data_IF_627226839618
#
_entry.id   IF_627226839618
#
_cell.length_a   1.000
_cell.length_b   1.000
_cell.length_c   1.000
_cell.angle_alpha   90.00
_cell.angle_beta   90.00
_cell.angle_gamma   90.00
#
_symmetry.space_group_name_H-M   'P 1'
#
loop_
_entity.id
_entity.type
_entity.pdbx_description
1 polymer ?
#
# COMPACT_ATOMS: atom_id res chain seq x y z
N UNK A 1 5.59 -5.52 -30.07
CA UNK A 1 5.08 -5.27 -28.61
C UNK A 1 4.92 -6.42 -28.75
N UNK A 2 5.00 -7.69 -27.90
CA UNK A 2 4.91 -8.43 -27.53
C UNK A 2 3.32 -9.17 -26.56
N UNK A 3 2.44 -9.23 -27.18
CA UNK A 3 1.14 -9.38 -26.41
C UNK A 3 2.01 -10.43 -25.45
N UNK A 4 1.97 -9.91 -23.90
CA UNK A 4 2.51 -10.76 -22.95
C UNK A 4 0.99 -12.19 -22.64
N UNK A 5 1.30 -13.57 -23.77
CA UNK A 5 0.14 -14.17 -23.13
C UNK A 5 -0.01 -14.50 -21.81
N UNK A 6 -1.51 -13.97 -21.82
CA UNK A 6 -1.98 -13.56 -20.15
C UNK A 6 -1.44 -14.85 -18.95
N UNK A 7 -1.70 -15.82 -19.54
CA UNK A 7 -1.47 -17.41 -19.13
C UNK A 7 0.25 -17.12 -18.60
N UNK A 8 0.82 -17.05 -19.15
CA UNK A 8 2.48 -16.94 -19.02
C UNK A 8 2.66 -15.81 -17.66
N UNK A 9 1.85 -14.70 -17.89
CA UNK A 9 1.89 -13.75 -16.65
C UNK A 9 0.85 -14.24 -15.14
N UNK A 10 -0.03 -14.61 -15.61
CA UNK A 10 -0.64 -15.22 -13.95
C UNK A 10 0.39 -16.45 -13.42
N UNK A 11 1.08 -17.21 -14.18
CA UNK A 11 1.64 -18.33 -13.66
C UNK A 11 3.18 -17.78 -13.39
N UNK A 12 4.08 -16.26 -13.50
CA UNK A 12 4.50 -15.83 -12.74
C UNK A 12 4.33 -15.41 -11.66
N UNK A 13 3.27 -14.97 -11.61
CA UNK A 13 2.59 -14.00 -10.14
C UNK A 13 2.11 -15.64 -9.39
N UNK A 14 1.59 -16.56 -9.60
CA UNK A 14 1.65 -17.62 -8.81
C UNK A 14 2.95 -18.31 -8.69
N UNK A 15 3.88 -18.64 -9.08
CA UNK A 15 5.58 -18.77 -9.07
C UNK A 15 5.88 -17.88 -7.81
N UNK A 16 5.95 -16.38 -7.91
CA UNK A 16 6.42 -15.74 -7.03
C UNK A 16 5.95 -15.66 -5.52
N UNK A 17 4.19 -15.64 -5.49
CA UNK A 17 3.50 -15.76 -4.12
C UNK A 17 3.55 -17.22 -3.91
N UNK A 18 3.95 -18.57 -4.07
CA UNK A 18 4.34 -19.41 -3.61
C UNK A 18 5.96 -19.56 -2.66
N UNK A 19 6.38 -18.98 -3.49
CA UNK A 19 7.77 -18.25 -2.55
C UNK A 19 7.81 -17.63 -1.21
N UNK A 20 6.32 -17.05 -0.97
CA UNK A 20 5.80 -16.25 0.00
C UNK A 20 4.58 -17.23 0.96
N UNK A 21 4.29 -18.34 0.60
CA UNK A 21 3.31 -19.41 1.02
C UNK A 21 1.80 -18.75 0.56
N UNK A 22 1.70 -18.22 -0.55
CA UNK A 22 0.58 -17.22 -1.31
C UNK A 22 0.01 -17.97 -2.16
N UNK A 23 -0.69 -18.44 -2.46
CA UNK A 23 -1.92 -18.74 -3.31
C UNK A 23 -2.86 -17.62 -4.22
N UNK A 24 -2.41 -17.57 -5.14
CA UNK A 24 -2.58 -16.69 -6.58
C UNK A 24 -3.75 -17.59 -7.66
N UNK A 25 -5.10 -17.19 -7.13
CA UNK A 25 -6.23 -18.15 -7.82
C UNK A 25 -6.26 -18.00 -9.06
N UNK A 26 -6.84 -18.61 -9.95
CA UNK A 26 -7.47 -18.70 -11.31
C UNK A 26 -7.87 -17.12 -12.01
N UNK A 27 -9.24 -16.58 -10.89
CA UNK A 27 -9.54 -15.67 -11.49
C UNK A 27 -8.82 -14.22 -11.22
N UNK A 28 -7.80 -14.08 -10.82
CA UNK A 28 -6.73 -12.99 -10.69
C UNK A 28 -5.79 -12.93 -12.11
N UNK A 29 -6.44 -13.72 -13.39
CA UNK A 29 -5.83 -13.64 -14.62
C UNK A 29 -6.07 -12.55 -15.67
N UNK A 30 -7.30 -11.75 -15.08
CA UNK A 30 -8.08 -10.74 -15.77
C UNK A 30 -7.73 -9.53 -14.81
N UNK A 31 -7.79 -9.29 -13.65
CA UNK A 31 -7.13 -8.23 -12.87
C UNK A 31 -5.45 -7.82 -13.16
N UNK A 32 -4.72 -9.00 -13.27
CA UNK A 32 -3.26 -8.70 -13.68
C UNK A 32 -2.96 -8.30 -15.05
N UNK A 33 -3.58 -9.20 -16.14
CA UNK A 33 -3.72 -8.79 -17.37
C UNK A 33 -4.04 -7.04 -17.42
N UNK A 34 -5.11 -6.71 -16.79
CA UNK A 34 -5.59 -5.25 -16.99
C UNK A 34 -5.02 -4.60 -16.29
N UNK A 35 -4.22 -4.61 -14.76
CA UNK A 35 -3.13 -3.71 -14.87
C UNK A 35 -1.89 -3.53 -15.05
N UNK A 36 -1.48 -4.54 -16.14
CA UNK A 36 -0.33 -4.89 -16.55
C UNK A 36 -0.40 -3.86 -18.27
N UNK A 37 -1.12 -4.49 -18.54
CA UNK A 37 -1.64 -3.59 -20.15
C UNK A 37 -2.16 -1.86 -19.95
N UNK A 38 -3.20 -1.91 -19.10
CA UNK A 38 -3.01 -0.53 -18.36
C UNK A 38 -2.39 0.64 -17.88
N UNK A 39 -0.90 -0.17 -17.64
CA UNK A 39 0.38 0.19 -17.36
C UNK A 39 1.28 0.34 -18.35
N UNK A 40 1.14 0.05 -19.33
CA UNK A 40 1.87 0.00 -20.52
C UNK A 40 1.17 0.54 -22.14
N UNK A 41 -0.38 0.66 -22.00
CA UNK A 41 -1.17 1.28 -22.83
C UNK A 41 -1.88 3.10 -22.55
N UNK A 42 -2.11 3.43 -21.32
CA UNK A 42 -3.23 4.53 -21.35
C UNK A 42 -3.26 4.97 -19.79
N UNK A 43 -3.03 4.55 -18.36
CA UNK A 43 -2.87 5.19 -17.25
C UNK A 43 -1.45 5.54 -16.48
N UNK A 44 -1.23 6.63 -16.42
CA UNK A 44 0.16 6.79 -15.89
C UNK A 44 -0.37 7.01 -14.35
N UNK A 45 0.33 6.18 -13.95
CA UNK A 45 0.55 5.51 -12.19
C UNK A 45 0.11 6.81 -11.67
N UNK A 46 -0.87 7.86 -10.97
CA UNK A 46 -1.26 9.29 -9.88
C UNK A 46 -0.34 9.01 -9.20
N UNK A 47 0.18 9.61 -8.62
CA UNK A 47 1.19 9.57 -7.49
C UNK A 47 0.27 10.82 -6.18
N UNK A 48 -0.15 10.19 -5.10
CA UNK A 48 -0.75 11.22 -3.94
C UNK A 48 -0.07 12.56 -3.95
N UNK A 49 -1.07 13.41 -3.91
CA UNK A 49 -0.70 14.78 -3.71
C UNK A 49 -0.07 15.36 -2.29
N UNK A 50 0.93 16.05 -2.29
CA UNK A 50 1.63 16.36 -1.03
C UNK A 50 1.87 18.16 -0.86
N UNK A 51 1.71 17.97 0.53
CA UNK A 51 2.72 19.99 0.60
C UNK A 51 4.08 19.37 1.10
N UNK A 52 5.33 19.49 0.96
CA UNK A 52 6.50 19.97 1.49
C UNK A 52 6.52 20.63 2.58
N UNK A 53 6.31 20.31 4.07
CA UNK A 53 6.65 21.51 5.03
C UNK A 53 7.67 21.65 5.13
N UNK A 54 8.76 20.40 5.00
CA UNK A 54 10.75 20.27 5.77
C UNK A 54 11.02 19.53 5.24
N UNK A 55 11.82 19.12 4.57
CA UNK A 55 13.42 18.26 4.20
C UNK A 55 14.49 18.31 4.67
N UNK A 56 14.44 17.49 5.78
CA UNK A 56 15.98 17.45 6.50
C UNK A 56 16.80 16.13 5.63
N UNK A 57 17.95 16.13 5.79
CA UNK A 57 18.87 15.14 5.54
C UNK A 57 18.56 13.90 5.34
N UNK A 58 17.48 13.59 6.23
CA UNK A 58 17.60 11.63 6.81
C UNK A 58 15.93 11.54 6.98
N UNK A 59 14.98 12.72 6.91
CA UNK A 59 13.51 12.50 6.69
C UNK A 59 13.03 13.86 6.12
N UNK A 60 11.84 13.67 5.78
CA UNK A 60 10.59 14.47 5.45
C UNK A 60 9.70 14.33 5.89
N UNK A 61 8.99 16.12 5.93
CA UNK A 61 7.33 16.37 6.50
C UNK A 61 6.92 16.92 5.61
N UNK A 62 5.67 16.09 5.24
CA UNK A 62 4.93 16.33 4.12
C UNK A 62 3.63 16.33 4.89
N UNK A 63 2.67 16.89 4.32
CA UNK A 63 0.85 17.42 4.91
C UNK A 63 0.21 16.76 3.55
N UNK A 64 -0.61 15.96 3.61
CA UNK A 64 -1.22 15.54 3.08
C UNK A 64 -3.26 15.78 3.54
N UNK A 65 -3.56 15.96 1.90
CA UNK A 65 -5.13 16.37 2.45
C UNK A 65 -6.04 15.08 2.50
N UNK A 66 -7.13 15.39 3.01
CA UNK A 66 -8.23 14.25 3.50
C UNK A 66 -8.52 13.68 1.82
N UNK A 67 -8.52 12.43 2.19
CA UNK A 67 -9.52 11.46 0.79
C UNK A 67 -10.03 10.36 1.20
N UNK A 68 -10.64 9.89 0.06
CA UNK A 68 -10.99 8.37 0.31
C UNK A 68 -10.06 7.73 0.15
N UNK A 69 -10.39 6.86 0.44
CA UNK A 69 -8.88 5.16 0.59
C UNK A 69 -10.21 3.75 0.69
N UNK A 70 -9.55 2.94 0.37
CA UNK A 70 -10.29 1.61 -0.36
C UNK A 70 -9.00 1.00 0.98
N UNK A 71 -9.70 0.25 1.84
CA UNK A 71 -9.02 -0.18 3.15
C UNK A 71 -9.25 -1.55 3.02
N UNK A 72 -8.63 -2.54 3.59
CA UNK A 72 -9.15 -4.08 3.76
C UNK A 72 -7.63 -4.07 4.61
N UNK A 73 -8.43 -5.08 5.81
CA UNK A 73 -7.26 -5.74 6.78
C UNK A 73 -7.76 -7.12 7.04
N UNK A 74 -6.01 -7.78 6.77
CA UNK A 74 -5.81 -8.87 6.84
C UNK A 74 -5.27 -9.47 7.94
N UNK A 75 -5.15 -10.76 8.21
CA UNK A 75 -4.87 -10.82 9.40
C UNK A 75 -4.37 -12.83 9.69
N UNK A 76 -3.41 -12.89 8.80
CA UNK A 76 -2.10 -14.00 8.13
C UNK A 76 -1.31 -13.55 9.52
N UNK A 77 -0.39 -15.12 9.09
CA UNK A 77 0.68 -15.62 9.83
C UNK A 77 1.78 -14.70 9.96
N UNK A 78 1.87 -14.04 8.60
CA UNK A 78 2.97 -13.01 8.32
C UNK A 78 2.79 -12.07 7.41
N UNK A 79 3.10 -10.62 7.72
CA UNK A 79 3.06 -9.44 7.59
C UNK A 79 3.04 -9.51 5.54
N UNK A 80 3.96 -10.20 5.24
CA UNK A 80 4.39 -10.43 3.57
C UNK A 80 3.23 -11.21 3.12
N UNK A 81 2.35 -12.17 3.64
CA UNK A 81 1.37 -12.60 3.42
C UNK A 81 0.14 -11.76 3.65
N UNK A 82 -0.02 -11.38 4.45
CA UNK A 82 -1.44 -10.09 4.78
C UNK A 82 -1.39 -9.21 3.72
N UNK A 83 0.01 -8.42 3.18
CA UNK A 83 0.22 -7.49 2.32
C UNK A 83 -0.11 -7.91 0.59
N UNK A 84 -0.24 -9.41 0.73
CA UNK A 84 -0.35 -9.88 -0.74
C UNK A 84 -1.75 -10.19 -0.97
N UNK A 85 -2.03 -11.16 -0.18
CA UNK A 85 -3.79 -11.02 -0.23
C UNK A 85 -4.10 -10.27 0.05
N UNK A 86 -4.16 -8.94 1.09
CA UNK A 86 -4.79 -7.46 0.51
C UNK A 86 -4.58 -6.96 -1.07
N UNK A 87 -3.64 -6.74 -1.00
CA UNK A 87 -3.81 -6.09 -2.51
C UNK A 87 -4.05 -6.99 -3.41
N UNK A 88 -4.21 -8.11 -3.93
CA UNK A 88 -4.79 -9.12 -4.49
C UNK A 88 -6.64 -8.24 -4.59
N UNK A 89 -7.30 -8.68 -3.51
CA UNK A 89 -8.42 -8.18 -3.32
C UNK A 89 -8.40 -6.52 -3.64
N UNK A 90 -7.70 -5.48 -2.97
CA UNK A 90 -7.76 -4.18 -3.43
C UNK A 90 -7.05 -4.26 -5.64
N UNK A 91 -6.72 -5.06 -5.72
CA UNK A 91 -6.44 -5.02 -7.19
C UNK A 91 -7.78 -5.26 -8.41
N UNK A 92 -8.57 -6.65 -7.58
CA UNK A 92 -9.86 -6.56 -8.35
C UNK A 92 -10.63 -5.50 -8.24
N UNK A 93 -10.80 -4.92 -7.21
CA UNK A 93 -11.70 -3.86 -6.66
C UNK A 93 -11.30 -2.76 -7.87
N UNK A 94 -9.10 -2.37 -7.79
CA UNK A 94 -9.60 -1.53 -8.90
C UNK A 94 -9.96 -2.12 -10.33
N UNK A 95 -9.58 -3.34 -10.45
CA UNK A 95 -9.77 -3.78 -12.22
C UNK A 95 -11.17 -4.85 -11.99
N UNK A 96 -12.22 -3.77 -12.13
CA UNK A 96 -13.65 -3.53 -12.07
C UNK A 96 -14.82 -4.08 -11.33
N UNK A 97 -14.21 -4.97 -10.35
CA UNK A 97 -15.22 -5.45 -9.39
C UNK A 97 -15.01 -4.36 -8.30
N UNK A 98 -16.50 -3.43 -8.68
CA UNK A 98 -16.62 -2.10 -8.13
C UNK A 98 -18.09 -1.69 -8.96
N UNK A 99 -18.59 -1.27 -8.45
CA UNK A 99 -20.44 -0.70 -8.64
C UNK A 99 -19.99 0.24 -10.03
N UNK A 100 -18.80 0.64 -10.58
CA UNK A 100 -18.79 1.61 -11.98
C UNK A 100 -18.57 0.63 -12.87
N UNK A 101 -17.90 -0.44 -12.71
CA UNK A 101 -17.77 -1.71 -13.48
C UNK A 101 -16.23 -1.21 -14.37
N UNK A 102 -15.76 -0.52 -14.12
CA UNK A 102 -14.59 0.24 -14.79
C UNK A 102 -13.40 -0.26 -13.71
N UNK A 103 -12.27 -0.19 -14.87
CA UNK A 103 -10.60 -0.13 -14.31
C UNK A 103 -10.31 1.31 -13.94
N UNK A 104 -10.38 1.53 -12.28
CA UNK A 104 -10.42 2.76 -11.77
C UNK A 104 -9.21 3.70 -11.52
N UNK A 105 -7.91 2.43 -12.06
CA UNK A 105 -6.73 3.65 -12.20
C UNK A 105 -5.44 3.00 -11.26
N UNK A 106 -4.37 3.21 -11.64
CA UNK A 106 -3.76 3.09 -10.67
C UNK A 106 -3.50 4.07 -9.92
N UNK A 107 -2.90 4.08 -8.36
CA UNK A 107 -2.79 5.22 -7.58
C UNK A 107 -1.16 4.11 -6.87
N UNK A 108 -0.13 5.61 -6.69
CA UNK A 108 1.23 5.33 -5.93
C UNK A 108 0.92 6.36 -4.82
N UNK A 109 1.32 5.93 -3.18
CA UNK A 109 2.00 5.02 -3.05
C UNK A 109 0.63 3.56 -2.43
N UNK A 110 0.83 2.31 -2.49
CA UNK A 110 -0.17 1.52 -2.07
C UNK A 110 0.19 1.42 -1.05
N UNK A 111 -0.20 1.68 0.61
CA UNK A 111 -0.28 2.17 1.91
C UNK A 111 -0.58 0.60 2.53
N UNK A 112 0.67 0.63 3.76
CA UNK A 112 -0.02 -0.53 4.56
C UNK A 112 -0.32 -0.06 6.47
N UNK A 113 -1.01 0.14 6.94
CA UNK A 113 -1.33 0.44 8.21
C UNK A 113 -0.70 -0.92 9.08
N UNK A 114 -0.09 -0.42 10.11
CA UNK A 114 0.73 -1.61 10.81
C UNK A 114 0.51 -1.27 12.50
N UNK A 115 0.51 -1.95 13.40
CA UNK A 115 0.29 -1.49 14.63
C UNK A 115 1.24 -2.66 15.34
N UNK A 116 2.26 -1.43 16.60
CA UNK A 116 2.94 -2.11 17.36
C UNK A 116 2.47 -2.33 18.77
N UNK A 117 3.39 -3.18 19.33
CA UNK A 117 3.21 -2.87 21.02
C UNK A 117 3.90 -1.55 21.44
N UNK A 118 4.14 -1.27 22.70
CA UNK A 118 4.27 0.05 23.20
C UNK A 118 5.76 -0.11 23.26
N UNK A 119 6.37 -0.77 22.77
CA UNK A 119 7.60 -1.55 22.78
C UNK A 119 8.53 -0.86 21.35
N UNK A 120 7.36 -1.18 20.11
CA UNK A 120 7.97 -1.60 18.93
C UNK A 120 8.57 -2.76 18.46
N UNK A 121 8.77 -3.52 19.38
CA UNK A 121 9.09 -4.47 19.12
C UNK A 121 8.43 -6.23 18.40
N UNK A 122 7.18 -5.44 18.23
CA UNK A 122 6.20 -6.77 17.56
C UNK A 122 5.21 -6.00 16.87
N UNK A 123 5.23 -6.51 15.79
CA UNK A 123 4.18 -5.49 15.10
C UNK A 123 2.64 -6.82 15.11
N UNK A 124 1.94 -6.08 14.91
CA UNK A 124 0.39 -7.15 15.53
C UNK A 124 0.07 -7.79 13.54
N UNK A 125 -1.04 -8.44 13.74
CA UNK A 125 -1.34 -9.53 12.86
C UNK A 125 -2.24 -8.74 12.05
N UNK A 126 -2.97 -7.76 12.67
CA UNK A 126 -3.88 -6.78 11.56
C UNK A 126 -2.76 -6.04 11.17
N UNK A 127 -3.18 -6.29 9.66
CA UNK A 127 -2.78 -5.42 8.73
C UNK A 127 -3.69 -5.05 7.76
N UNK A 128 -3.45 -3.70 7.92
CA UNK A 128 -4.40 -3.05 6.43
C UNK A 128 -3.98 -2.67 5.57
N UNK A 129 -3.99 -2.78 4.53
CA UNK A 129 -3.88 -2.31 2.86
C UNK A 129 -4.79 -1.41 2.22
N UNK A 130 -3.95 -0.17 2.08
CA UNK A 130 -5.25 0.81 1.82
C UNK A 130 -4.96 1.17 0.02
N UNK A 131 -5.62 1.69 -0.61
CA UNK A 131 -5.39 2.12 -1.84
C UNK A 131 -6.19 3.25 -1.76
N UNK A 132 -5.53 4.39 -2.33
CA UNK A 132 -6.08 6.02 -2.11
C UNK A 132 -6.92 6.16 -3.70
N UNK A 133 -8.07 6.44 -3.30
CA UNK A 133 -8.75 6.77 -5.09
C UNK A 133 -8.28 7.81 -6.03
N UNK A 134 -8.15 7.74 -7.02
CA UNK A 134 -7.82 8.58 -7.81
C UNK A 134 -8.78 9.95 -8.10
N UNK A 135 -8.20 10.97 -8.34
CA UNK A 135 -8.86 12.07 -8.09
C UNK A 135 -10.31 12.19 -8.63
N UNK A 136 -10.71 11.64 -9.47
CA UNK A 136 -11.77 11.64 -10.41
C UNK A 136 -12.92 10.73 -9.74
N UNK A 137 -12.69 10.04 -8.51
CA UNK A 137 -13.42 8.96 -8.09
C UNK A 137 -13.48 9.86 -6.74
N UNK A 138 -12.66 10.64 -5.96
CA UNK A 138 -12.62 11.18 -4.71
C UNK A 138 -13.74 11.81 -4.40
N UNK A 139 -14.97 12.18 -5.08
CA UNK A 139 -16.20 13.03 -4.72
C UNK A 139 -17.08 12.02 -4.61
N UNK A 140 -17.37 11.22 -5.48
CA UNK A 140 -18.19 9.75 -5.11
C UNK A 140 -17.04 8.27 -5.46
N UNK A 141 -16.88 7.88 -4.24
CA UNK A 141 -16.10 6.43 -4.29
C UNK A 141 -16.85 5.22 -4.86
N UNK A 142 -16.60 4.66 -6.21
CA UNK A 142 -17.39 3.35 -6.32
C UNK A 142 -17.27 2.87 -5.45
N UNK A 143 -18.51 1.64 -5.39
CA UNK A 143 -18.34 0.90 -4.05
C UNK A 143 -17.95 -0.56 -4.55
N UNK A 144 -17.01 -1.06 -3.38
CA UNK A 144 -16.62 -2.44 -3.43
C UNK A 144 -17.77 -3.37 -3.57
N UNK A 145 -17.36 -4.50 -4.82
CA UNK A 145 -18.67 -5.66 -4.46
C UNK A 145 -18.24 -6.86 -3.30
N UNK A 146 -16.84 -6.63 -3.19
CA UNK A 146 -16.27 -7.14 -1.49
C UNK A 146 -16.35 -6.78 -0.34
N UNK A 147 -17.21 -7.02 0.35
CA UNK A 147 -17.37 -6.79 1.76
C UNK A 147 -16.51 -6.39 3.26
N UNK A 148 -15.35 -6.87 2.39
CA UNK A 148 -14.23 -6.56 3.89
C UNK A 148 -13.29 -5.56 3.31
N UNK A 149 -13.79 -4.81 2.00
CA UNK A 149 -13.40 -3.58 1.41
C UNK A 149 -14.00 -2.68 1.78
N UNK A 150 -13.76 -1.49 2.59
CA UNK A 150 -14.17 -0.23 3.37
C UNK A 150 -13.30 0.85 2.34
N UNK A 151 -14.51 1.45 2.09
CA UNK A 151 -13.83 3.15 2.05
C UNK A 151 -14.34 3.67 2.70
N UNK A 152 -13.27 4.43 3.52
CA UNK A 152 -12.76 4.98 4.59
C UNK A 152 -12.51 6.47 3.92
N UNK A 153 -12.84 8.07 4.46
CA UNK A 153 -12.34 9.42 4.45
C UNK A 153 -11.60 9.36 5.76
N UNK A 154 -9.68 9.43 5.26
CA UNK A 154 -9.01 9.86 5.89
C UNK A 154 -8.85 11.23 6.11
N UNK A 155 -8.03 12.06 7.14
CA UNK A 155 -8.56 13.39 7.81
C UNK A 155 -6.76 13.84 6.91
N UNK A 156 -7.50 15.11 7.16
CA UNK A 156 -5.99 15.84 6.37
C UNK A 156 -4.93 15.65 7.32
N UNK A 157 -3.85 14.88 7.42
CA UNK A 157 -3.04 14.46 8.22
C UNK A 157 -1.38 15.36 7.70
N UNK A 158 -0.36 15.26 8.88
CA UNK A 158 1.03 15.75 8.46
C UNK A 158 1.34 14.25 9.05
N UNK A 159 2.57 14.17 7.96
CA UNK A 159 3.17 12.69 8.25
C UNK A 159 4.51 13.38 8.36
N UNK A 160 5.66 12.23 8.72
CA UNK A 160 6.77 12.02 8.97
C UNK A 160 7.50 11.04 8.02
N UNK A 161 8.64 10.98 7.34
CA UNK A 161 8.44 10.31 6.23
C UNK A 161 10.30 9.95 6.19
N UNK A 162 10.33 8.95 6.10
CA UNK A 162 12.04 8.12 5.54
C UNK A 162 11.69 7.12 4.77
N UNK A 163 12.46 7.32 3.27
CA UNK A 163 12.58 6.79 2.99
C UNK A 163 13.81 5.36 2.49
N UNK A 164 13.34 3.91 1.96
CA UNK A 164 14.20 2.65 2.26
C UNK A 164 14.19 2.05 0.99
N UNK A 165 15.23 1.09 0.89
CA UNK A 165 15.15 0.48 -0.61
C UNK A 165 15.22 -1.01 0.40
N UNK A 166 14.42 -2.04 -0.68
CA UNK A 166 14.47 -3.69 -0.47
C UNK A 166 13.12 -4.11 0.12
N UNK A 167 13.22 -5.71 0.56
CA UNK A 167 12.25 -6.20 0.80
C UNK A 167 11.65 -5.77 1.97
N UNK A 168 10.31 -5.86 2.37
CA UNK A 168 9.46 -5.40 3.23
C UNK A 168 9.05 -6.80 4.37
N UNK A 169 9.98 -6.88 5.71
CA UNK A 169 9.31 -8.02 6.92
C UNK A 169 9.26 -7.10 7.84
N UNK A 170 8.70 -7.89 9.34
CA UNK A 170 8.35 -7.79 10.47
C UNK A 170 9.99 -7.05 10.91
N UNK A 171 11.28 -7.71 10.75
CA UNK A 171 12.06 -7.10 10.90
C UNK A 171 12.68 -6.04 10.91
N UNK A 172 12.27 -5.84 9.23
CA UNK A 172 12.61 -4.64 8.79
C UNK A 172 12.10 -3.74 9.20
N UNK A 173 10.26 -3.93 9.27
CA UNK A 173 9.77 -2.55 9.81
C UNK A 173 9.71 -2.04 11.04
N UNK A 174 10.20 -2.91 11.22
CA UNK A 174 10.11 -2.40 13.04
C UNK A 174 11.76 -1.94 13.45
N UNK A 175 13.01 -2.51 12.31
CA UNK A 175 13.95 -1.18 12.44
C UNK A 175 14.08 -0.08 11.65
N UNK A 176 12.92 0.22 10.92
CA UNK A 176 13.24 1.39 9.80
C UNK A 176 12.23 2.25 11.00
N UNK A 177 10.99 1.69 11.65
CA UNK A 177 10.36 2.37 13.09
C UNK A 177 11.61 3.06 14.09
N UNK A 178 12.06 1.83 14.44
CA UNK A 178 13.27 2.26 15.76
C UNK A 178 14.13 3.13 14.96
N UNK A 179 14.67 3.45 14.13
CA UNK A 179 15.75 3.96 13.26
C UNK A 179 15.43 5.53 13.08
N UNK A 180 13.63 5.82 12.55
CA UNK A 180 12.87 7.17 12.09
C UNK A 180 12.97 7.84 13.88
N UNK A 181 12.45 6.53 14.88
CA UNK A 181 12.19 7.46 16.33
C UNK A 181 13.16 7.56 16.96
N UNK A 182 14.39 7.10 16.57
CA UNK A 182 15.99 7.85 16.43
C UNK A 182 15.73 9.36 16.34
N UNK A 183 16.00 9.49 15.28
CA UNK A 183 16.13 10.60 14.44
C UNK A 183 14.83 11.87 14.99
N UNK A 184 14.00 11.23 15.05
CA UNK A 184 12.75 12.38 15.51
C UNK A 184 12.87 12.99 16.70
N UNK A 185 13.87 12.18 17.44
CA UNK A 185 14.25 13.06 18.71
C UNK A 185 13.29 13.39 20.08
N UNK A 186 12.04 13.42 19.91
CA UNK A 186 10.76 13.69 20.62
C UNK A 186 9.40 13.64 20.95
N UNK A 187 9.93 12.50 21.88
CA UNK A 187 8.82 11.88 22.41
C UNK A 187 7.42 12.72 22.81
N UNK A 188 6.76 12.52 21.60
CA UNK A 188 4.75 12.92 21.62
C UNK A 188 4.80 14.02 20.57
N UNK A 189 5.57 14.06 19.83
CA UNK A 189 4.86 14.81 18.07
C UNK A 189 4.17 13.70 16.82
N UNK A 190 4.63 12.59 16.95
CA UNK A 190 3.70 11.52 16.64
C UNK A 190 2.89 10.23 17.43
N UNK A 191 2.11 9.35 16.72
CA UNK A 191 1.08 8.83 16.99
C UNK A 191 2.54 7.31 17.34
N UNK A 192 2.33 6.55 17.96
CA UNK A 192 3.66 5.64 18.77
C UNK A 192 3.39 4.84 18.45
N UNK A 193 2.35 3.55 18.15
CA UNK A 193 1.70 2.49 18.24
C UNK A 193 0.87 2.16 16.64
N UNK A 194 0.96 2.98 15.64
CA UNK A 194 0.54 3.08 14.53
C UNK A 194 1.44 3.66 13.50
N UNK A 195 1.76 2.67 12.23
CA UNK A 195 2.97 3.83 11.73
C UNK A 195 2.32 2.87 10.16
N UNK A 196 2.80 3.92 9.13
CA UNK A 196 2.21 3.58 7.67
C UNK A 196 3.78 2.92 6.94
N UNK A 197 3.62 1.93 6.39
CA UNK A 197 4.48 1.35 5.18
C UNK A 197 4.03 1.58 3.63
N UNK A 198 4.18 2.67 3.30
CA UNK A 198 4.18 2.83 1.83
C UNK A 198 4.98 2.31 0.77
N UNK A 199 4.30 1.27 -0.34
CA UNK A 199 4.98 0.75 -1.38
C UNK A 199 4.64 1.43 -2.53
N UNK A 200 6.24 2.09 -3.24
CA UNK A 200 5.62 2.62 -4.94
C UNK A 200 6.49 1.52 -5.58
N UNK A 201 6.70 0.35 -5.33
CA UNK A 201 7.22 -0.71 -6.12
C UNK A 201 6.20 -1.94 -5.98
N UNK A 202 5.72 -2.43 -7.06
CA UNK A 202 5.61 -3.99 -6.98
C UNK A 202 6.20 -5.03 -6.32
N UNK A 203 5.57 -5.60 -5.27
CA UNK A 203 6.18 -6.54 -3.99
C UNK A 203 6.81 -7.90 -4.95
N UNK A 204 6.66 -7.70 -6.47
CA UNK A 204 7.88 -8.91 -7.19
C UNK A 204 8.66 -8.27 -7.32
N UNK A 205 9.16 -7.05 -7.13
CA UNK A 205 10.51 -6.13 -7.82
C UNK A 205 11.35 -6.45 -6.55
N UNK A 206 12.70 -6.45 -7.87
CA UNK A 206 13.71 -6.75 -6.41
C UNK A 206 14.60 -5.54 -6.12
N UNK A 207 14.41 -4.62 -6.60
CA UNK A 207 14.86 -3.29 -5.99
C UNK A 207 13.66 -2.22 -5.41
N UNK A 208 12.76 -2.71 -4.52
CA UNK A 208 11.89 -2.42 -4.04
C UNK A 208 12.20 -0.70 -3.24
N UNK A 209 10.99 0.02 -3.80
CA UNK A 209 11.09 1.91 -3.46
C UNK A 209 9.73 1.68 -2.26
N UNK A 210 10.61 2.02 -1.23
CA UNK A 210 9.84 2.64 0.35
C UNK A 210 9.62 3.36 1.13
N UNK A 211 8.79 3.32 2.02
CA UNK A 211 8.91 4.64 2.80
C UNK A 211 8.36 4.08 3.92
N UNK A 212 8.84 4.62 5.60
CA UNK A 212 8.15 4.45 6.54
C UNK A 212 7.49 5.87 7.21
N UNK A 213 6.38 5.85 7.16
CA UNK A 213 5.78 7.21 7.91
C UNK A 213 4.87 7.22 9.32
N UNK A 214 5.50 8.22 9.67
CA UNK A 214 4.73 8.75 11.34
C UNK A 214 3.66 9.48 11.44
N UNK A 215 2.32 9.08 11.62
CA UNK A 215 1.06 10.28 11.75
C UNK A 215 1.74 11.21 12.78
N UNK A 216 1.85 12.50 12.72
CA UNK A 216 1.52 13.58 13.74
C UNK A 216 0.62 13.31 14.29
N UNK A 217 1.07 13.63 16.07
CA UNK A 217 -0.35 13.54 16.99
C UNK A 217 -1.13 15.02 17.30
N UNK A 218 -2.22 15.00 16.77
CA UNK A 218 -3.22 16.01 16.56
C UNK A 218 -3.65 16.62 18.60
#
# INVERSE_FOLDING_TARGET
MEDEDPERLLQYWQDVARGHEVDVSQDMAEPIQQLTSNNQGQSRRQHISYTLLCGELLYEKRHYEKGHWACITMHKDTYEQSICYGFMRIMKYICQHNSSGDYLGMTLPIVTVVHTDENRSVISHDVTVAYYLPAEHQAQPPQPYDDDIVIEIWPATTVYIRAFIGPTNEVIIINQINAMAELLDSPGVCVSDSFIVAGYTNPAHSNRQNEIWFLERH
#
